data_IF_927249852351
#
_entry.id   IF_927249852351
#
_cell.length_a   1.000
_cell.length_b   1.000
_cell.length_c   1.000
_cell.angle_alpha   90.00
_cell.angle_beta   90.00
_cell.angle_gamma   90.00
#
_symmetry.space_group_name_H-M   'P 1'
#
loop_
_entity.id
_entity.type
_entity.pdbx_description
1 polymer ?
#
# COMPACT_ATOMS: atom_id res chain seq x y z
N UNK A 1 -11.45 42.39 -29.95
CA UNK A 1 -11.75 41.98 -28.34
C UNK A 1 -11.23 40.72 -27.84
N UNK A 2 -10.00 40.66 -27.34
CA UNK A 2 -9.49 38.86 -26.97
C UNK A 2 -9.64 38.66 -25.31
N UNK A 3 -10.62 37.90 -25.29
CA UNK A 3 -10.53 37.85 -23.60
C UNK A 3 -8.97 36.56 -23.71
N UNK A 4 -8.10 36.71 -22.64
CA UNK A 4 -7.25 36.10 -22.05
C UNK A 4 -7.59 35.20 -21.16
N UNK A 5 -7.59 33.78 -21.29
CA UNK A 5 -7.76 33.25 -20.50
C UNK A 5 -6.68 32.79 -19.81
N UNK A 6 -6.79 33.44 -18.43
CA UNK A 6 -5.61 32.72 -16.84
C UNK A 6 -6.11 31.69 -16.36
N UNK A 7 -4.81 30.74 -16.56
CA UNK A 7 -4.97 29.63 -16.14
C UNK A 7 -4.79 29.59 -14.18
N UNK A 8 -5.56 29.43 -13.52
CA UNK A 8 -5.10 29.99 -12.18
C UNK A 8 -4.31 28.73 -11.76
N UNK A 9 -3.03 28.94 -11.38
CA UNK A 9 -2.11 27.73 -11.01
C UNK A 9 -2.43 27.46 -9.49
N UNK A 10 -2.71 26.19 -9.43
CA UNK A 10 -3.18 25.41 -8.06
C UNK A 10 -2.27 26.05 -6.67
N UNK A 11 -2.83 26.02 -5.61
CA UNK A 11 -2.36 26.11 -4.19
C UNK A 11 -1.38 25.36 -4.13
N UNK A 12 0.45 25.44 -4.48
CA UNK A 12 1.02 24.25 -4.22
C UNK A 12 1.00 23.91 -2.43
N UNK A 13 1.11 22.84 -2.47
CA UNK A 13 0.80 21.84 -1.07
C UNK A 13 2.32 22.55 -0.42
N UNK A 14 2.02 23.25 1.21
CA UNK A 14 3.11 23.53 1.96
C UNK A 14 3.90 22.43 2.78
N UNK A 15 4.91 22.06 2.24
CA UNK A 15 5.72 21.05 2.93
C UNK A 15 6.23 22.08 4.12
N UNK A 16 5.74 21.82 5.85
CA UNK A 16 6.14 21.97 6.96
C UNK A 16 7.98 21.93 7.43
N UNK A 17 8.39 20.61 6.39
CA UNK A 17 9.47 20.85 6.89
C UNK A 17 10.96 21.16 5.30
N UNK A 18 10.37 21.97 4.70
CA UNK A 18 11.47 22.71 3.77
C UNK A 18 11.23 24.32 3.66
N UNK A 19 11.10 25.17 4.50
CA UNK A 19 10.95 26.10 5.41
C UNK A 19 12.45 27.02 4.87
N UNK A 20 13.40 26.89 4.33
CA UNK A 20 14.27 27.19 3.92
C UNK A 20 14.93 27.37 2.33
N UNK A 21 14.26 26.44 1.54
CA UNK A 21 14.86 25.90 0.17
C UNK A 21 14.20 26.13 -0.71
N UNK A 22 14.48 27.07 -1.75
CA UNK A 22 13.28 27.24 -2.63
C UNK A 22 13.97 25.88 -3.92
N UNK A 23 14.17 24.67 -3.21
CA UNK A 23 14.10 24.27 -3.97
C UNK A 23 13.18 22.96 -4.38
N UNK A 24 12.80 22.14 -5.70
CA UNK A 24 12.31 21.30 -5.85
C UNK A 24 11.50 20.36 -4.79
N UNK A 25 10.22 20.58 -5.11
CA UNK A 25 9.32 19.83 -4.35
C UNK A 25 9.77 18.02 -4.06
N UNK A 26 9.99 17.69 -5.69
CA UNK A 26 10.56 16.35 -5.81
C UNK A 26 11.19 15.57 -4.88
N UNK A 27 12.54 16.85 -4.18
CA UNK A 27 13.45 16.28 -3.28
C UNK A 27 13.04 16.09 -1.82
N UNK A 28 12.23 17.10 -1.38
CA UNK A 28 11.75 17.14 -0.31
C UNK A 28 10.69 15.42 -0.26
N UNK A 29 10.18 15.00 -0.97
CA UNK A 29 9.53 13.59 -0.93
C UNK A 29 10.82 12.40 -0.73
N UNK A 30 11.07 12.68 -1.81
CA UNK A 30 12.59 11.48 -1.43
C UNK A 30 12.97 11.20 0.04
N UNK A 31 13.34 12.45 0.56
CA UNK A 31 14.09 12.70 2.14
C UNK A 31 12.94 11.59 2.74
N UNK A 32 11.72 12.43 2.75
CA UNK A 32 10.70 11.73 3.82
C UNK A 32 10.32 10.25 3.56
N UNK A 33 10.59 9.71 1.95
CA UNK A 33 10.54 8.21 1.85
C UNK A 33 11.33 7.49 2.18
N UNK A 34 12.91 7.89 2.39
CA UNK A 34 14.08 7.13 2.42
C UNK A 34 13.89 7.11 3.98
N UNK A 35 13.25 8.18 4.78
CA UNK A 35 12.86 7.42 6.35
C UNK A 35 11.98 7.05 6.57
N UNK A 36 10.83 6.71 5.96
CA UNK A 36 9.86 5.84 6.29
C UNK A 36 10.42 4.59 6.37
N UNK A 37 11.35 4.28 4.84
CA UNK A 37 12.04 3.19 4.48
C UNK A 37 13.28 2.69 5.92
N UNK A 38 13.74 3.73 5.91
CA UNK A 38 14.51 3.24 7.96
C UNK A 38 13.79 3.14 8.67
N UNK A 39 12.39 3.21 9.14
CA UNK A 39 12.09 2.86 10.36
C UNK A 39 11.26 1.79 9.97
N UNK A 40 10.73 1.08 8.43
CA UNK A 40 10.76 -0.07 7.98
C UNK A 40 11.59 -0.95 8.30
N UNK A 41 12.75 -1.00 8.08
CA UNK A 41 13.65 -1.95 8.32
C UNK A 41 14.27 -2.08 9.69
N UNK A 42 14.15 -0.99 10.29
CA UNK A 42 14.37 -0.78 11.98
C UNK A 42 13.15 -1.46 12.50
N UNK A 43 12.10 -1.83 11.92
CA UNK A 43 10.60 -2.27 12.14
C UNK A 43 11.14 -4.29 12.21
N UNK A 44 11.68 -4.51 11.21
CA UNK A 44 11.78 -6.03 10.96
C UNK A 44 13.01 -6.43 11.97
N UNK A 45 14.24 -5.41 11.86
CA UNK A 45 15.20 -5.85 12.63
C UNK A 45 14.63 -5.99 14.40
N UNK A 46 13.68 -5.40 15.06
CA UNK A 46 12.57 -5.55 16.18
C UNK A 46 11.65 -6.46 15.91
N UNK A 47 11.24 -6.48 15.55
CA UNK A 47 10.76 -7.77 14.85
C UNK A 47 10.91 -9.02 14.75
N UNK A 48 12.23 -9.10 14.79
CA UNK A 48 13.18 -10.61 14.08
C UNK A 48 12.24 -11.24 12.68
N UNK A 49 11.59 -10.26 11.85
CA UNK A 49 10.64 -10.93 10.80
C UNK A 49 11.49 -11.63 10.14
N UNK A 50 11.59 -12.85 10.02
CA UNK A 50 12.36 -13.32 8.39
C UNK A 50 11.54 -13.75 7.74
N UNK A 51 12.17 -13.23 6.42
CA UNK A 51 11.00 -13.46 4.61
C UNK A 51 11.40 -14.93 5.28
N UNK A 52 9.99 -14.86 4.22
CA UNK A 52 9.63 -16.62 4.56
C UNK A 52 9.95 -17.65 3.68
N UNK A 53 10.52 -18.81 4.07
CA UNK A 53 10.93 -19.64 3.64
C UNK A 53 9.86 -20.35 2.35
N UNK A 54 10.49 -20.86 1.24
CA UNK A 54 9.99 -20.78 -0.06
C UNK A 54 8.29 -21.87 0.43
N UNK A 55 7.20 -21.32 0.34
CA UNK A 55 6.02 -21.89 0.44
C UNK A 55 5.99 -23.10 -0.01
N UNK A 56 5.88 -24.33 0.67
CA UNK A 56 5.74 -25.39 -0.25
C UNK A 56 4.24 -25.08 -0.08
N UNK A 57 3.70 -24.87 -1.38
CA UNK A 57 2.11 -24.72 -1.81
C UNK A 57 1.07 -25.89 -1.27
N UNK A 58 1.74 -26.39 -0.72
CA UNK A 58 0.94 -27.76 0.10
C UNK A 58 0.09 -27.86 1.46
N UNK A 59 0.57 -26.71 2.56
CA UNK A 59 -0.07 -26.47 3.70
C UNK A 59 -1.18 -24.81 3.24
N UNK A 60 -1.56 -24.92 2.52
CA UNK A 60 -3.09 -23.78 2.89
C UNK A 60 -4.22 -25.04 3.43
N UNK A 61 -3.81 -25.24 4.45
CA UNK A 61 -4.57 -25.85 5.32
C UNK A 61 -5.44 -24.35 5.97
N UNK A 62 -6.99 -24.28 5.04
CA UNK A 62 -7.42 -23.19 5.08
C UNK A 62 -8.53 -23.96 6.53
N UNK A 63 -8.17 -23.68 7.84
CA UNK A 63 -9.03 -23.67 8.89
C UNK A 63 -9.15 -22.01 9.51
N UNK A 64 -9.48 -21.31 8.40
CA UNK A 64 -9.72 -19.96 8.43
C UNK A 64 -11.41 -19.54 8.53
N UNK A 65 -11.90 -18.95 9.63
CA UNK A 65 -12.87 -18.34 10.17
C UNK A 65 -13.48 -17.41 8.83
N UNK A 66 -14.60 -17.92 8.22
CA UNK A 66 -15.30 -16.98 7.04
C UNK A 66 -15.93 -15.77 7.97
N UNK A 67 -15.57 -14.62 7.27
CA UNK A 67 -15.94 -13.33 7.86
C UNK A 67 -17.26 -13.05 7.43
N UNK A 68 -18.42 -13.07 8.19
CA UNK A 68 -19.73 -13.36 8.17
C UNK A 68 -20.04 -11.99 7.40
N UNK A 69 -19.84 -11.03 7.78
CA UNK A 69 -20.28 -9.52 7.95
C UNK A 69 -19.79 -9.00 6.41
N UNK A 70 -18.64 -9.14 6.18
CA UNK A 70 -18.15 -9.25 4.56
C UNK A 70 -19.16 -9.94 3.86
N UNK A 71 -19.25 -11.43 4.13
CA UNK A 71 -20.19 -12.05 3.28
C UNK A 71 -21.68 -11.21 3.11
N UNK A 72 -21.79 -10.57 3.70
CA UNK A 72 -23.09 -9.93 4.08
C UNK A 72 -23.55 -8.50 3.22
N UNK A 73 -22.06 -8.32 3.15
CA UNK A 73 -22.14 -6.88 3.00
C UNK A 73 -21.64 -7.21 0.99
N UNK A 74 -21.11 -8.27 0.69
CA UNK A 74 -20.87 -8.83 -0.82
C UNK A 74 -22.31 -9.28 -1.59
N UNK A 75 -23.02 -10.22 -0.35
CA UNK A 75 -24.71 -10.59 -1.02
C UNK A 75 -24.76 -9.54 -1.09
N UNK A 76 -25.17 -8.22 -0.69
CA UNK A 76 -25.56 -7.28 -1.17
C UNK A 76 -25.60 -5.98 -2.18
N UNK A 77 -24.08 -5.81 -2.17
CA UNK A 77 -23.86 -5.67 -3.64
C UNK A 77 -22.86 -6.10 -4.80
N UNK A 78 -22.38 -6.87 -4.38
CA UNK A 78 -22.12 -7.89 -5.97
C UNK A 78 -21.92 -9.67 -5.17
N UNK A 79 -22.97 -10.13 -5.08
CA UNK A 79 -23.17 -11.90 -4.91
C UNK A 79 -22.17 -12.59 -5.87
N UNK A 80 -21.85 -12.04 -6.82
CA UNK A 80 -21.36 -12.78 -7.78
C UNK A 80 -19.82 -13.50 -7.07
N UNK A 81 -19.41 -12.57 -6.16
CA UNK A 81 -17.71 -12.61 -5.74
C UNK A 81 -18.10 -13.49 -5.12
N UNK A 82 -18.66 -13.75 -3.96
CA UNK A 82 -19.19 -15.02 -3.55
C UNK A 82 -19.60 -16.26 -4.09
N UNK A 83 -19.62 -16.66 -5.05
CA UNK A 83 -19.58 -17.99 -5.82
C UNK A 83 -18.64 -18.45 -6.29
N UNK A 84 -17.14 -17.76 -5.96
CA UNK A 84 -16.16 -18.38 -6.32
C UNK A 84 -14.80 -17.66 -5.62
N UNK A 85 -15.19 -17.12 -4.47
CA UNK A 85 -14.52 -16.70 -3.20
C UNK A 85 -15.46 -16.43 -1.84
N UNK A 86 -14.08 -16.70 -0.95
CA UNK A 86 -14.93 -17.02 0.55
C UNK A 86 -14.17 -15.86 1.06
N UNK A 87 -14.93 -14.68 1.64
CA UNK A 87 -14.06 -14.04 2.80
C UNK A 87 -13.46 -14.50 3.74
N UNK A 88 -12.59 -14.41 4.15
CA UNK A 88 -11.60 -14.74 5.66
C UNK A 88 -11.82 -13.59 6.35
N UNK A 89 -11.90 -13.98 7.89
CA UNK A 89 -11.73 -13.21 8.88
C UNK A 89 -10.07 -12.52 8.65
N UNK A 90 -9.79 -11.69 8.61
CA UNK A 90 -8.57 -10.93 9.00
C UNK A 90 -8.57 -9.88 10.74
N UNK A 91 -7.23 -9.83 11.25
CA UNK A 91 -7.22 -9.06 12.43
C UNK A 91 -7.37 -7.36 12.10
N UNK A 92 -8.38 -6.77 12.52
CA UNK A 92 -8.75 -5.43 12.43
C UNK A 92 -7.67 -4.54 13.30
N UNK A 93 -6.84 -4.61 12.88
CA UNK A 93 -6.22 -3.19 12.92
C UNK A 93 -5.26 -2.44 11.93
N UNK A 94 -4.52 -1.34 11.72
CA UNK A 94 -3.61 -0.12 10.79
C UNK A 94 -3.06 -1.21 9.64
N UNK A 95 -2.72 -2.57 10.17
CA UNK A 95 -2.44 -3.65 8.94
C UNK A 95 -2.87 -4.34 8.43
N UNK A 96 -4.40 -4.11 8.44
CA UNK A 96 -5.01 -5.49 8.23
C UNK A 96 -4.85 -5.80 6.52
N UNK A 97 -4.61 -4.98 5.57
CA UNK A 97 -4.13 -4.90 4.26
C UNK A 97 -3.19 -6.03 4.24
N UNK A 98 -1.55 -5.64 4.56
CA UNK A 98 -0.83 -6.42 4.43
C UNK A 98 -0.75 -7.80 5.06
N UNK A 99 -1.71 -7.83 6.18
CA UNK A 99 -2.06 -9.13 6.57
C UNK A 99 -3.08 -10.36 5.74
N UNK A 100 -4.19 -9.15 5.13
CA UNK A 100 -4.75 -10.07 4.09
C UNK A 100 -4.16 -10.25 3.15
N UNK A 101 -3.17 -9.77 2.04
CA UNK A 101 -1.60 -10.34 1.52
C UNK A 101 -1.06 -11.33 1.99
N UNK A 102 -0.44 -10.80 2.99
CA UNK A 102 0.67 -11.92 3.85
C UNK A 102 -0.02 -13.33 3.45
N UNK A 103 -1.14 -13.27 4.13
CA UNK A 103 -2.19 -14.68 4.06
C UNK A 103 -2.82 -15.20 2.65
N UNK A 104 -2.94 -14.27 1.73
CA UNK A 104 -2.96 -15.22 0.22
C UNK A 104 -1.88 -15.79 -0.39
N UNK A 105 -0.47 -15.10 0.17
CA UNK A 105 0.53 -15.07 -0.38
C UNK A 105 1.46 -16.74 0.13
N UNK A 106 1.11 -16.79 1.18
CA UNK A 106 2.17 -17.62 2.15
C UNK A 106 0.80 -18.05 3.93
N UNK A 107 -0.17 -18.02 3.50
CA UNK A 107 -1.34 -18.71 4.57
C UNK A 107 -1.26 -18.42 5.61
N UNK A 108 -0.43 -17.37 6.22
CA UNK A 108 -0.52 -16.86 7.62
C UNK A 108 -0.55 -15.11 7.22
N UNK A 109 -0.73 -14.78 8.36
CA UNK A 109 -0.85 -13.14 8.59
C UNK A 109 0.56 -12.47 9.25
N UNK A 110 1.61 -13.24 9.80
CA UNK A 110 2.36 -13.05 10.60
C UNK A 110 3.78 -12.35 9.54
N UNK A 111 3.62 -12.47 8.47
CA UNK A 111 4.43 -11.78 7.37
C UNK A 111 3.90 -10.71 7.15
N UNK A 112 2.95 -9.68 7.87
CA UNK A 112 2.24 -8.34 6.93
C UNK A 112 3.47 -7.12 7.20
N UNK A 113 4.48 -7.17 8.37
CA UNK A 113 5.47 -6.49 8.49
C UNK A 113 6.62 -6.55 6.86
N UNK A 114 7.00 -7.89 6.76
CA UNK A 114 7.61 -7.76 5.88
C UNK A 114 7.37 -7.41 4.11
N UNK A 115 5.45 -7.88 4.25
CA UNK A 115 5.08 -7.14 2.87
C UNK A 115 4.71 -5.30 2.62
N UNK A 116 4.80 -5.08 4.63
CA UNK A 116 4.74 -3.54 4.23
C UNK A 116 5.91 -2.68 4.10
N UNK A 117 7.30 -3.67 4.40
CA UNK A 117 8.55 -2.79 3.98
C UNK A 117 9.01 -2.98 2.68
N UNK A 118 8.20 -4.19 1.65
CA UNK A 118 8.68 -4.87 0.34
C UNK A 118 7.97 -2.89 -0.23
N UNK A 119 6.65 -2.82 0.04
CA UNK A 119 5.88 -2.28 -0.53
C UNK A 119 6.33 -0.80 -0.42
N UNK A 120 6.80 -0.04 0.51
CA UNK A 120 7.16 0.94 0.90
C UNK A 120 8.85 1.30 -0.23
N UNK A 121 9.50 0.01 -0.13
CA UNK A 121 10.58 -0.03 -0.63
C UNK A 121 10.96 -0.09 -2.19
N UNK A 122 9.37 -1.09 -2.88
CA UNK A 122 8.83 -0.44 -4.17
C UNK A 122 8.28 0.86 -4.67
N UNK A 123 7.97 1.81 -3.42
CA UNK A 123 7.44 2.79 -3.92
C UNK A 123 8.37 3.68 -3.65
N UNK A 124 9.61 3.46 -3.25
CA UNK A 124 10.92 4.46 -3.45
C UNK A 124 11.53 3.96 -4.68
N UNK A 125 11.77 2.85 -4.81
CA UNK A 125 12.18 2.39 -6.41
C UNK A 125 11.88 2.59 -7.10
N UNK A 126 10.23 3.46 -7.20
CA UNK A 126 9.36 3.47 -8.36
C UNK A 126 8.20 4.34 -8.30
N UNK A 127 8.64 5.52 -7.55
CA UNK A 127 8.25 6.26 -6.95
C UNK A 127 7.36 7.32 -8.04
N UNK A 128 7.75 7.34 -9.28
CA UNK A 128 7.59 7.84 -10.59
C UNK A 128 6.21 7.24 -11.23
N UNK A 129 5.83 6.12 -10.81
CA UNK A 129 4.65 5.11 -10.97
C UNK A 129 3.65 5.04 -10.25
N UNK A 130 3.88 5.39 -8.85
CA UNK A 130 3.09 5.76 -8.09
C UNK A 130 2.22 7.30 -7.51
N UNK A 131 3.39 7.97 -7.97
CA UNK A 131 2.98 9.75 -7.88
C UNK A 131 2.30 10.11 -8.99
N UNK A 132 0.96 10.12 -9.08
CA UNK A 132 -0.21 10.56 -9.60
C UNK A 132 0.19 11.81 -9.92
N UNK A 133 0.75 12.35 -9.44
CA UNK A 133 1.12 14.18 -10.08
C UNK A 133 2.64 14.08 -10.76
N UNK A 134 3.19 13.10 -11.20
CA UNK A 134 4.67 12.43 -11.63
C UNK A 134 4.16 12.25 -13.23
N UNK A 135 4.89 13.22 -14.38
CA UNK A 135 4.84 13.37 -15.77
C UNK A 135 4.74 11.89 -16.52
N UNK A 136 5.46 10.82 -16.03
CA UNK A 136 5.87 9.78 -16.25
C UNK A 136 4.42 8.79 -15.46
N UNK A 137 3.72 8.68 -14.83
CA UNK A 137 2.15 8.31 -14.32
C UNK A 137 1.53 7.37 -15.43
N UNK A 138 1.40 6.54 -15.59
CA UNK A 138 0.65 5.73 -16.80
C UNK A 138 -0.46 5.52 -15.36
N UNK A 139 -2.22 5.78 -15.91
CA UNK A 139 -3.31 5.50 -15.32
C UNK A 139 -3.43 4.20 -15.89
N UNK A 140 -3.72 3.05 -15.19
CA UNK A 140 -3.31 1.71 -15.70
C UNK A 140 -5.40 1.63 -15.87
N UNK A 141 -5.96 2.56 -15.80
CA UNK A 141 -7.22 2.14 -15.97
C UNK A 141 -7.72 3.29 -16.80
N UNK A 142 -7.32 3.78 -18.00
CA UNK A 142 -7.54 4.86 -19.41
C UNK A 142 -7.13 3.81 -20.62
#
# INVERSE_FOLDING_TARGET
MGATHQTASRPKRWCKNCRNHTHDTSYCRKTVLLDAARSEVMLLQTYAVQPPNEVNNSQCALSDEVDEIAVQILNKFHPVINTTHVPISIISNGNCLFRAVSKALYGSDEYHTYIRLLAVLETIGYLANCDYEHDAYVDPFI
#
